data_IF_785023435337
#
_entry.id   IF_785023435337
#
_cell.length_a   1.000
_cell.length_b   1.000
_cell.length_c   1.000
_cell.angle_alpha   90.00
_cell.angle_beta   90.00
_cell.angle_gamma   90.00
#
_symmetry.space_group_name_H-M   'P 1'
#
loop_
_entity.id
_entity.type
_entity.pdbx_description
1 polymer ?
#
# COMPACT_ATOMS: atom_id res chain seq x y z
N UNK A 1 17.55 22.46 7.61
CA UNK A 1 16.35 22.37 7.58
C UNK A 1 16.08 21.68 5.83
N UNK A 2 16.51 20.75 5.74
CA UNK A 2 16.20 19.45 4.72
C UNK A 2 15.69 17.86 4.74
N UNK A 3 15.65 17.93 5.91
CA UNK A 3 15.69 16.24 6.56
C UNK A 3 14.13 15.65 6.43
N UNK A 4 13.32 16.43 6.28
CA UNK A 4 11.83 15.94 5.67
C UNK A 4 11.56 15.20 4.22
N UNK A 5 12.85 15.84 3.01
CA UNK A 5 12.23 15.69 1.95
C UNK A 5 12.78 14.71 1.44
N UNK A 6 14.49 14.40 2.42
CA UNK A 6 15.15 13.26 1.72
C UNK A 6 14.40 11.92 2.43
N UNK A 7 13.39 11.64 3.76
CA UNK A 7 12.97 10.77 4.32
C UNK A 7 11.82 10.31 3.18
N UNK A 8 10.96 11.57 2.68
CA UNK A 8 9.83 11.40 1.79
C UNK A 8 9.99 10.88 0.69
N UNK A 9 11.57 11.05 0.18
CA UNK A 9 12.28 10.59 -0.90
C UNK A 9 12.72 9.37 -1.05
N UNK A 10 13.18 9.15 0.23
CA UNK A 10 13.55 7.47 0.75
C UNK A 10 12.23 6.47 1.34
N UNK A 11 11.35 7.14 1.76
CA UNK A 11 10.11 6.30 1.65
C UNK A 11 9.29 5.94 0.33
N UNK A 12 9.20 6.30 -0.36
CA UNK A 12 8.86 6.64 -1.77
C UNK A 12 9.46 5.35 -2.34
N UNK A 13 10.64 5.46 -2.40
CA UNK A 13 11.39 4.21 -3.38
C UNK A 13 11.40 3.07 -2.54
N UNK A 14 10.10 2.98 -1.11
CA UNK A 14 9.93 1.60 -0.86
C UNK A 14 8.93 1.54 -0.23
N UNK A 15 7.67 2.03 -1.33
CA UNK A 15 6.82 2.11 -1.33
C UNK A 15 5.98 0.41 -1.55
N UNK A 16 6.67 0.10 -2.57
CA UNK A 16 6.40 -1.44 -3.64
C UNK A 16 6.69 -2.47 -2.38
N UNK A 17 7.69 -2.09 -1.51
CA UNK A 17 8.01 -3.13 -0.49
C UNK A 17 7.33 -3.05 0.65
N UNK A 18 6.65 -2.06 0.57
CA UNK A 18 6.00 -2.01 2.32
C UNK A 18 4.45 -2.45 1.41
N UNK A 19 3.91 -2.37 0.35
CA UNK A 19 2.52 -3.09 -0.06
C UNK A 19 2.79 -4.42 -0.38
N UNK A 20 4.03 -4.89 -0.65
CA UNK A 20 4.40 -6.26 -0.53
C UNK A 20 4.62 -6.35 0.83
N UNK A 21 5.05 -6.20 1.78
CA UNK A 21 5.00 -6.47 2.97
C UNK A 21 3.30 -6.91 3.62
N UNK A 22 2.28 -6.27 3.13
CA UNK A 22 1.10 -6.03 3.81
C UNK A 22 1.02 -7.01 3.37
N UNK A 23 0.58 -7.54 1.77
CA UNK A 23 -0.12 -8.04 1.24
C UNK A 23 0.76 -9.51 1.42
N UNK A 24 1.95 -9.69 2.02
CA UNK A 24 2.02 -11.22 2.32
C UNK A 24 2.23 -11.43 3.38
N UNK A 25 1.25 -10.42 4.73
CA UNK A 25 0.67 -11.13 5.82
C UNK A 25 -1.03 -11.39 5.44
N UNK A 26 -1.93 -10.71 4.65
CA UNK A 26 -3.25 -10.86 4.67
C UNK A 26 -3.29 -10.70 2.97
N UNK A 27 -4.53 -10.83 2.17
CA UNK A 27 -4.63 -9.97 1.03
C UNK A 27 -5.43 -8.73 1.44
N UNK A 28 -5.70 -7.77 0.82
CA UNK A 28 -6.25 -6.36 1.22
C UNK A 28 -6.72 -5.85 0.22
N UNK A 29 -7.84 -4.82 0.55
CA UNK A 29 -8.23 -3.80 -0.51
C UNK A 29 -7.04 -2.38 0.12
N UNK A 30 -7.23 -1.37 -1.46
CA UNK A 30 -6.11 -0.52 -1.49
C UNK A 30 -6.41 0.26 -0.44
N UNK A 31 -7.60 0.21 0.02
CA UNK A 31 -7.46 1.39 1.16
C UNK A 31 -7.46 0.79 2.24
N UNK A 32 -7.39 -0.69 2.53
CA UNK A 32 -6.52 -0.97 4.13
C UNK A 32 -5.12 -0.96 4.11
N UNK A 33 -5.16 -1.06 2.72
CA UNK A 33 -3.21 -0.56 2.45
C UNK A 33 -2.61 0.68 2.92
N UNK A 34 -3.20 1.57 2.19
CA UNK A 34 -3.10 2.65 3.06
C UNK A 34 -3.25 3.16 4.91
N UNK A 35 -4.53 2.98 4.93
CA UNK A 35 -4.75 2.76 6.48
C UNK A 35 -3.95 2.54 6.99
N UNK A 36 -3.41 1.14 6.65
CA UNK A 36 -2.43 0.18 7.50
C UNK A 36 -0.99 1.15 7.69
N UNK A 37 -0.53 1.80 6.45
CA UNK A 37 1.11 2.16 6.49
C UNK A 37 1.16 3.61 7.55
N UNK A 38 -0.16 4.10 7.52
CA UNK A 38 -0.63 5.34 8.14
C UNK A 38 -0.59 4.76 9.96
N UNK A 39 -1.28 3.92 10.31
CA UNK A 39 -0.78 3.23 11.40
C UNK A 39 0.07 2.67 11.69
N UNK A 40 0.84 1.93 11.23
CA UNK A 40 2.23 1.18 11.54
C UNK A 40 2.90 2.41 11.52
N UNK A 41 2.84 3.35 11.01
CA UNK A 41 4.10 4.73 11.22
C UNK A 41 3.77 5.68 12.27
N UNK A 42 2.71 4.72 12.96
CA UNK A 42 2.13 6.01 14.06
C UNK A 42 1.72 7.60 13.65
N UNK A 43 1.28 7.16 12.08
CA UNK A 43 0.82 8.85 11.44
C UNK A 43 1.81 10.00 10.60
N UNK A 44 3.13 9.15 10.96
CA UNK A 44 4.59 10.17 10.68
C UNK A 44 4.80 9.66 8.67
N UNK A 45 3.92 9.12 8.47
CA UNK A 45 3.87 8.65 6.60
C UNK A 45 2.12 8.29 6.30
N UNK A 46 1.56 9.11 5.61
CA UNK A 46 0.45 8.96 4.71
C UNK A 46 1.06 8.99 3.18
N UNK A 47 0.91 7.44 2.97
CA UNK A 47 0.90 7.10 1.73
C UNK A 47 -0.62 7.48 0.96
N UNK A 48 -0.24 8.49 -0.30
CA UNK A 48 -1.23 8.78 -1.37
C UNK A 48 -1.99 7.03 -2.25
N UNK A 49 -3.29 7.92 -2.12
CA UNK A 49 -3.71 6.50 -2.56
C UNK A 49 -3.39 6.28 -4.22
N UNK A 50 -3.01 7.80 -5.32
CA UNK A 50 -2.45 8.22 -6.57
C UNK A 50 -0.78 7.28 -6.08
N UNK A 51 -0.19 6.89 -5.25
CA UNK A 51 0.64 6.39 -5.56
C UNK A 51 0.78 5.31 -4.65
N UNK A 52 -0.21 4.55 -4.11
CA UNK A 52 -0.28 2.97 -3.78
C UNK A 52 -1.20 2.57 -5.39
N UNK A 53 -1.93 3.40 -5.90
CA UNK A 53 -2.46 2.52 -7.16
C UNK A 53 -1.15 2.80 -8.20
N UNK A 54 -0.65 3.53 -8.36
CA UNK A 54 0.84 3.45 -9.33
C UNK A 54 1.53 2.52 -9.06
N UNK A 55 2.01 2.18 -7.75
CA UNK A 55 2.36 1.06 -7.22
C UNK A 55 2.50 -0.01 -7.69
N UNK A 56 0.38 -0.43 -6.73
CA UNK A 56 0.08 -1.67 -7.53
C UNK A 56 0.16 -2.25 -8.61
N UNK A 57 -0.22 -0.69 -9.93
CA UNK A 57 0.25 -1.15 -10.83
C UNK A 57 1.37 -1.84 -11.49
N UNK A 58 2.69 -1.40 -10.86
CA UNK A 58 3.60 -1.95 -11.25
C UNK A 58 3.91 -3.22 -10.47
N UNK A 59 3.90 -3.52 -9.36
CA UNK A 59 3.99 -5.31 -8.95
C UNK A 59 2.54 -5.75 -9.89
N UNK A 60 1.65 -5.32 -10.32
CA UNK A 60 0.99 -6.44 -11.61
C UNK A 60 1.71 -6.53 -12.68
N UNK A 61 2.06 -5.86 -13.26
CA UNK A 61 2.73 -5.62 -14.63
C UNK A 61 4.40 -6.39 -14.40
N UNK A 62 4.61 -6.52 -13.01
CA UNK A 62 5.59 -7.18 -13.08
C UNK A 62 5.17 -8.74 -12.76
N UNK A 63 4.62 -9.02 -12.34
CA UNK A 63 3.75 -10.50 -11.65
C UNK A 63 3.85 -11.00 -10.51
N UNK A 64 4.19 -9.69 -9.50
CA UNK A 64 4.35 -10.05 -8.24
C UNK A 64 3.02 -10.13 -7.26
N UNK A 65 2.34 -9.32 -8.01
CA UNK A 65 0.49 -9.53 -7.39
C UNK A 65 -0.39 -9.94 -7.97
N UNK A 66 -1.68 -10.10 -7.67
CA UNK A 66 -2.99 -10.27 -8.58
C UNK A 66 -4.26 -9.69 -7.83
N UNK A 67 -4.85 -9.11 -8.62
CA UNK A 67 -5.92 -8.97 -8.37
C UNK A 67 -7.46 -10.28 -8.51
N UNK A 68 -8.31 -10.19 -7.96
CA UNK A 68 -8.91 -10.66 -7.67
C UNK A 68 -10.56 -10.23 -7.25
N UNK A 69 -11.83 -10.15 -7.98
CA UNK A 69 -12.74 -9.81 -7.55
C UNK A 69 -13.08 -11.27 -5.85
N UNK A 70 -13.28 -9.93 -5.07
CA UNK A 70 -13.43 -10.83 -3.70
C UNK A 70 -14.93 -10.97 -3.63
N UNK A 71 -15.07 -12.48 -3.50
CA UNK A 71 -16.21 -13.09 -3.07
C UNK A 71 -17.34 -12.22 -2.02
N UNK A 72 -18.59 -11.63 -2.29
CA UNK A 72 -18.79 -10.33 -0.55
C UNK A 72 -19.54 -11.75 -0.02
N UNK A 73 -18.81 -12.30 0.65
CA UNK A 73 -18.95 -13.64 1.62
C UNK A 73 -19.97 -12.87 3.13
N UNK A 74 -21.42 -12.19 2.51
CA UNK A 74 -22.11 -12.41 3.58
C UNK A 74 -21.91 -10.79 4.46
N UNK A 75 -22.60 -9.79 3.74
CA UNK A 75 -23.23 -8.19 4.23
C UNK A 75 -24.45 -7.88 3.80
N UNK A 76 -25.45 -8.49 4.02
CA UNK A 76 -26.45 -8.00 3.49
C UNK A 76 -28.04 -8.64 4.03
N UNK A 77 -27.99 -8.75 4.82
CA UNK A 77 -30.19 -8.84 5.50
C UNK A 77 -30.59 -7.17 5.31
#
# INVERSE_FOLDING_TARGET
MHENKLTSDLLRGHTDTMILRLLSEADRYGYEIVKLIADRSDGEYELKEATMYSSVRRLEADGDIEWYWGDESQGGR
#
